data_IF_565384383749
#
_entry.id   IF_565384383749
#
_cell.length_a   1.000
_cell.length_b   1.000
_cell.length_c   1.000
_cell.angle_alpha   90.00
_cell.angle_beta   90.00
_cell.angle_gamma   90.00
#
_symmetry.space_group_name_H-M   'P 1'
#
loop_
_entity.id
_entity.type
_entity.pdbx_description
1 polymer ?
#
# COMPACT_ATOMS: atom_id res chain seq x y z
N UNK A 1 15.83 -15.30 -29.02
CA UNK A 1 16.05 -14.59 -28.23
C UNK A 1 14.93 -13.50 -28.12
N UNK A 2 14.75 -13.22 -27.03
CA UNK A 2 14.60 -13.39 -25.72
C UNK A 2 13.08 -14.13 -25.07
N UNK A 3 12.57 -15.46 -25.03
CA UNK A 3 11.93 -16.04 -24.66
C UNK A 3 12.15 -16.69 -22.92
N UNK A 4 13.04 -16.48 -22.80
CA UNK A 4 13.61 -16.97 -20.95
C UNK A 4 13.38 -15.66 -20.23
N UNK A 5 13.29 -14.67 -20.74
CA UNK A 5 13.15 -13.27 -19.79
C UNK A 5 11.66 -12.94 -19.93
N UNK A 6 10.97 -13.29 -20.85
CA UNK A 6 9.41 -12.83 -21.07
C UNK A 6 8.74 -13.73 -20.17
N UNK A 7 9.06 -14.99 -19.68
CA UNK A 7 8.60 -16.12 -19.11
C UNK A 7 8.85 -15.56 -17.52
N UNK A 8 9.86 -15.17 -17.11
CA UNK A 8 10.28 -14.56 -15.88
C UNK A 8 9.40 -13.48 -15.52
N UNK A 9 9.05 -12.64 -15.94
CA UNK A 9 7.99 -11.29 -16.05
C UNK A 9 6.25 -12.13 -16.05
N UNK A 10 6.09 -12.92 -17.07
CA UNK A 10 4.94 -12.93 -16.87
C UNK A 10 4.61 -14.10 -15.32
N UNK A 11 5.52 -14.75 -15.24
CA UNK A 11 5.71 -15.48 -13.40
C UNK A 11 5.68 -14.23 -12.72
N UNK A 12 6.08 -12.89 -12.70
CA UNK A 12 6.25 -12.42 -11.97
C UNK A 12 4.90 -11.62 -11.59
N UNK A 13 4.43 -11.55 -12.92
CA UNK A 13 3.18 -10.74 -12.66
C UNK A 13 1.90 -11.48 -12.00
N UNK A 14 1.80 -12.61 -12.19
CA UNK A 14 0.99 -13.53 -11.92
C UNK A 14 1.44 -13.49 -10.18
N UNK A 15 2.69 -14.07 -9.75
CA UNK A 15 2.73 -13.55 -8.23
C UNK A 15 2.56 -12.28 -7.51
N UNK A 16 2.92 -11.10 -8.32
CA UNK A 16 2.57 -9.48 -7.84
C UNK A 16 0.84 -9.48 -8.02
N UNK A 17 -0.16 -10.33 -8.53
CA UNK A 17 -1.11 -10.18 -8.50
C UNK A 17 -1.82 -11.29 -7.36
N UNK A 18 -1.34 -12.26 -7.26
CA UNK A 18 -1.63 -12.86 -5.75
C UNK A 18 -1.10 -12.49 -4.71
N UNK A 19 0.37 -11.74 -4.36
CA UNK A 19 0.38 -10.78 -3.90
C UNK A 19 -0.50 -9.65 -3.16
N UNK A 20 -1.43 -9.27 -4.03
CA UNK A 20 -1.76 -7.81 -4.08
C UNK A 20 -2.92 -8.23 -3.62
N UNK A 21 -4.06 -9.71 -4.17
CA UNK A 21 -5.05 -10.11 -3.64
C UNK A 21 -4.82 -10.57 -1.94
N UNK A 22 -3.59 -10.70 -1.47
CA UNK A 22 -3.39 -10.99 -0.34
C UNK A 22 -3.19 -10.02 0.51
N UNK A 23 -2.98 -8.59 -0.23
CA UNK A 23 -2.87 -7.44 0.57
C UNK A 23 -4.05 -7.13 0.77
N UNK A 24 -5.28 -7.01 -0.24
CA UNK A 24 -6.24 -6.19 0.03
C UNK A 24 -7.16 -7.23 0.73
N UNK A 25 -7.11 -8.61 0.95
CA UNK A 25 -7.38 -9.30 2.06
C UNK A 25 -7.32 -8.83 3.60
N UNK A 26 -6.19 -8.64 3.65
CA UNK A 26 -5.11 -8.33 4.92
C UNK A 26 -5.48 -6.53 5.49
N UNK A 27 -5.99 -6.41 4.26
CA UNK A 27 -6.42 -4.57 5.01
C UNK A 27 -7.37 -4.28 5.23
N UNK A 28 -8.17 -4.83 4.41
CA UNK A 28 -9.58 -5.67 5.11
C UNK A 28 -9.73 -5.89 6.31
N UNK A 29 -8.96 -6.97 6.83
CA UNK A 29 -8.89 -7.20 8.15
C UNK A 29 -8.22 -6.49 9.15
N UNK A 30 -7.26 -5.42 8.54
CA UNK A 30 -7.10 -4.26 9.09
C UNK A 30 -8.26 -3.31 9.53
N UNK A 31 -8.71 -3.01 8.54
CA UNK A 31 -10.08 -2.20 8.93
C UNK A 31 -11.27 -2.83 9.59
N UNK A 32 -11.56 -3.81 10.10
CA UNK A 32 -11.85 -4.27 10.63
C UNK A 32 -11.09 -4.27 12.22
N UNK A 33 -10.21 -4.56 12.29
CA UNK A 33 -9.04 -4.48 13.59
C UNK A 33 -8.21 -3.48 13.60
N UNK A 34 -8.24 -2.12 13.69
CA UNK A 34 -7.44 -1.05 13.35
C UNK A 34 -5.88 -1.21 14.55
N UNK A 35 -6.17 -1.67 15.38
CA UNK A 35 -5.21 -1.23 15.75
C UNK A 35 -4.07 -2.82 16.45
N UNK A 36 -4.50 -3.88 15.51
CA UNK A 36 -4.20 -5.38 15.53
C UNK A 36 -2.85 -4.95 14.40
N UNK A 37 -1.68 -4.49 15.48
CA UNK A 37 -0.01 -4.80 14.95
C UNK A 37 0.62 -5.76 14.01
N UNK A 38 -0.12 -6.91 14.44
CA UNK A 38 0.37 -8.18 13.30
C UNK A 38 -0.01 -7.95 12.31
N UNK A 39 -1.43 -7.85 12.22
CA UNK A 39 -2.34 -7.09 10.89
C UNK A 39 -1.07 -6.11 9.82
N UNK A 40 -0.82 -5.10 10.44
CA UNK A 40 0.00 -4.12 10.33
C UNK A 40 1.30 -4.84 9.77
N UNK A 41 2.17 -5.58 10.71
CA UNK A 41 3.24 -5.99 9.67
C UNK A 41 3.32 -7.21 8.76
N UNK A 42 2.11 -7.56 8.75
CA UNK A 42 1.60 -8.24 7.36
C UNK A 42 1.81 -7.38 6.42
N UNK A 43 0.94 -6.82 6.17
CA UNK A 43 0.76 -5.20 4.99
C UNK A 43 1.80 -5.26 4.92
N UNK A 44 2.98 -4.82 5.48
CA UNK A 44 4.46 -4.36 5.54
C UNK A 44 5.20 -4.92 4.99
N UNK A 45 5.09 -6.27 5.46
CA UNK A 45 5.91 -7.43 4.63
C UNK A 45 5.69 -7.67 3.19
N UNK A 46 3.91 -7.69 2.68
CA UNK A 46 3.60 -7.92 1.56
C UNK A 46 4.22 -6.66 0.50
N UNK A 47 3.83 -5.63 1.18
CA UNK A 47 4.51 -4.18 0.52
C UNK A 47 5.40 -4.46 0.24
N UNK A 48 6.72 -4.66 0.64
CA UNK A 48 8.37 -5.17 1.17
C UNK A 48 8.47 -5.79 -0.09
N UNK A 49 8.10 -6.80 0.17
CA UNK A 49 7.92 -8.36 -1.09
C UNK A 49 7.86 -7.81 -2.24
N UNK A 50 6.46 -6.80 -2.98
CA UNK A 50 5.94 -6.32 -3.73
C UNK A 50 7.28 -5.32 -4.51
N UNK A 51 7.61 -4.41 -3.59
CA UNK A 51 8.81 -3.73 -4.03
C UNK A 51 9.52 -4.16 -4.26
N UNK A 52 10.67 -5.32 -3.58
CA UNK A 52 11.85 -5.90 -3.96
C UNK A 52 11.27 -6.45 -4.99
N UNK A 53 10.50 -7.07 -5.82
CA UNK A 53 9.93 -7.36 -6.70
C UNK A 53 10.63 -6.87 -7.57
N UNK A 54 8.84 -5.71 -7.77
CA UNK A 54 9.36 -4.94 -8.94
C UNK A 54 10.34 -3.87 -9.40
N UNK A 55 11.15 -3.70 -8.58
CA UNK A 55 12.63 -3.17 -8.36
C UNK A 55 13.47 -4.25 -9.05
N UNK A 56 13.57 -5.49 -9.20
CA UNK A 56 14.18 -6.79 -9.94
C UNK A 56 13.83 -6.46 -11.37
N UNK A 57 12.62 -6.67 -11.30
CA UNK A 57 12.20 -6.65 -12.84
C UNK A 57 12.04 -5.57 -13.70
N UNK A 58 12.47 -4.10 -12.85
CA UNK A 58 12.03 -2.79 -13.63
C UNK A 58 11.11 -1.98 -13.91
N UNK A 59 10.12 -2.46 -12.65
CA UNK A 59 8.91 -1.58 -12.97
C UNK A 59 8.61 -1.03 -11.85
N UNK A 60 9.62 0.55 -12.58
CA UNK A 60 9.84 1.51 -12.01
C UNK A 60 8.09 2.13 -11.21
N UNK A 61 7.27 2.59 -11.73
CA UNK A 61 6.46 2.57 -11.31
C UNK A 61 5.52 2.37 -10.45
N UNK A 62 5.71 0.20 -10.05
CA UNK A 62 5.09 -0.28 -9.15
C UNK A 62 5.98 -0.08 -7.90
N UNK A 63 7.07 0.04 -8.41
CA UNK A 63 8.60 0.48 -6.96
C UNK A 63 8.30 2.41 -6.18
N UNK A 64 8.14 2.91 -6.91
CA UNK A 64 7.64 4.23 -6.22
C UNK A 64 6.27 4.40 -5.67
N UNK A 65 5.71 3.76 -6.58
CA UNK A 65 3.96 4.05 -5.62
C UNK A 65 4.37 2.80 -4.56
N UNK A 66 4.75 2.00 -4.54
CA UNK A 66 5.24 1.07 -3.18
C UNK A 66 5.76 1.40 -2.15
N UNK A 67 6.88 2.50 -2.83
CA UNK A 67 7.73 2.85 -1.29
C UNK A 67 6.55 3.94 -0.49
N UNK A 68 5.56 4.38 -1.45
CA UNK A 68 4.96 5.67 -0.30
C UNK A 68 4.20 4.98 0.32
N UNK A 69 3.05 3.79 0.00
CA UNK A 69 2.95 2.95 1.02
C UNK A 69 3.43 2.26 2.18
N UNK A 70 4.48 1.65 1.64
CA UNK A 70 5.45 1.19 2.65
C UNK A 70 5.86 2.04 3.76
N UNK A 71 6.27 3.37 3.22
CA UNK A 71 6.48 4.75 4.41
C UNK A 71 5.47 4.85 5.26
N UNK A 72 3.80 5.05 4.48
CA UNK A 72 2.72 5.20 5.63
C UNK A 72 2.98 3.87 6.47
N UNK A 73 2.98 2.60 6.35
CA UNK A 73 2.84 1.49 6.95
C UNK A 73 3.95 1.68 8.04
N UNK A 74 5.08 1.89 7.92
CA UNK A 74 6.55 2.31 8.48
C UNK A 74 6.27 3.27 9.63
N UNK A 75 5.43 4.23 9.34
CA UNK A 75 4.95 5.40 10.47
C UNK A 75 4.10 4.67 11.33
N UNK A 76 3.28 3.59 10.78
CA UNK A 76 2.07 3.19 12.05
C UNK A 76 2.80 2.11 12.76
N UNK A 77 3.63 0.74 12.01
CA UNK A 77 4.39 0.24 12.89
C UNK A 77 5.46 0.93 13.62
N UNK A 78 6.11 1.93 13.72
CA UNK A 78 6.76 2.54 14.65
C UNK A 78 6.05 3.77 15.55
N UNK A 79 4.39 3.11 15.27
CA UNK A 79 3.84 4.17 16.62
C UNK A 79 3.93 5.50 16.71
N UNK A 80 4.03 6.10 15.41
CA UNK A 80 4.01 7.70 15.18
C UNK A 80 2.83 8.04 13.78
N UNK A 81 2.26 7.01 13.73
CA UNK A 81 0.61 7.58 13.01
C UNK A 81 0.18 5.90 13.68
N UNK A 82 -1.68 6.60 14.06
CA UNK A 82 -2.71 5.31 14.05
C UNK A 82 -3.05 4.90 12.34
N UNK A 83 -3.55 3.92 12.54
CA UNK A 83 -4.48 3.00 11.57
C UNK A 83 -5.61 4.49 11.14
N UNK A 84 -5.97 4.44 10.02
CA UNK A 84 -7.27 5.75 10.09
C UNK A 84 -8.31 5.04 9.10
N UNK A 85 -9.14 5.52 9.12
CA UNK A 85 -10.09 5.50 7.57
C UNK A 85 -9.20 6.41 6.41
N UNK A 86 -8.60 7.35 6.76
CA UNK A 86 -7.88 8.37 5.59
C UNK A 86 -6.81 6.96 4.90
N UNK A 87 -5.91 6.34 5.89
CA UNK A 87 -4.80 5.22 5.38
C UNK A 87 -5.18 4.01 4.63
N UNK A 88 -7.11 3.81 5.50
CA UNK A 88 -7.19 2.46 4.72
C UNK A 88 -8.09 3.06 3.38
N UNK A 89 -8.26 3.99 3.47
CA UNK A 89 -9.19 4.35 1.73
C UNK A 89 -8.22 4.58 0.55
N UNK A 90 -7.09 5.28 0.96
CA UNK A 90 -5.94 4.99 0.27
C UNK A 90 -5.44 3.86 -0.31
N UNK A 91 -5.12 3.32 0.51
CA UNK A 91 -4.60 2.00 1.11
C UNK A 91 -5.12 0.95 0.08
N UNK A 92 -6.58 1.17 0.13
CA UNK A 92 -7.44 -0.05 -0.99
C UNK A 92 -7.45 0.52 -2.41
N UNK A 93 -7.63 1.80 -2.08
CA UNK A 93 -7.29 2.79 -3.78
C UNK A 93 -6.17 2.55 -4.89
N UNK A 94 -5.19 2.40 -3.58
CA UNK A 94 -3.57 2.46 -3.91
C UNK A 94 -3.58 0.76 -4.57
N UNK A 95 -4.19 -0.60 -4.14
CA UNK A 95 -4.46 -1.51 -4.36
C UNK A 95 -5.12 -1.74 -5.67
N UNK A 96 -6.12 -1.08 -5.52
CA UNK A 96 -7.05 -1.26 -6.93
C UNK A 96 -6.21 -0.78 -8.18
N UNK A 97 -5.17 0.43 -7.70
CA UNK A 97 -4.43 0.96 -8.69
C UNK A 97 -3.32 0.29 -9.43
N UNK A 98 -2.36 -0.75 -7.97
CA UNK A 98 -1.58 -1.92 -8.41
C UNK A 98 -1.61 -3.00 -9.26
N UNK A 99 -3.03 -3.37 -9.47
CA UNK A 99 -3.88 -4.11 -10.28
C UNK A 99 -3.75 -3.65 -11.12
N UNK A 100 -4.02 -2.02 -11.66
CA UNK A 100 -4.56 -1.96 -13.02
C UNK A 100 -2.79 -1.64 -13.88
N UNK A 101 -1.84 -1.48 -12.97
CA UNK A 101 -0.49 -1.31 -13.94
C UNK A 101 -0.09 -2.37 -13.67
N UNK A 102 -0.16 -3.57 -12.99
CA UNK A 102 -0.05 -4.75 -13.31
C UNK A 102 -0.57 -5.32 -14.51
N UNK A 103 -1.93 -5.35 -14.50
CA UNK A 103 -2.79 -5.65 -15.95
C UNK A 103 -2.33 -5.03 -17.52
N UNK A 104 -2.14 -4.00 -17.18
CA UNK A 104 -1.39 -3.13 -18.56
C UNK A 104 -0.27 -3.32 -18.54
N UNK A 105 0.48 -4.31 -17.90
CA UNK A 105 2.17 -4.41 -17.63
C UNK A 105 2.63 -3.78 -17.37
N UNK A 106 2.86 -2.46 -17.13
CA UNK A 106 3.43 -0.95 -16.85
C UNK A 106 2.92 0.11 -18.35
N UNK A 107 1.84 -0.27 -18.79
CA UNK A 107 1.60 0.60 -19.46
C UNK A 107 1.63 2.19 -19.15
N UNK A 108 1.73 3.25 -19.74
CA UNK A 108 1.93 4.61 -18.84
C UNK A 108 0.81 5.14 -19.52
N UNK A 109 -0.56 4.90 -19.45
CA UNK A 109 -1.32 5.58 -20.04
C UNK A 109 -1.42 7.00 -19.40
N UNK A 110 -1.77 8.13 -20.04
CA UNK A 110 -1.68 9.15 -19.33
C UNK A 110 -3.11 9.65 -18.48
N UNK A 111 -4.24 8.65 -17.90
CA UNK A 111 -4.97 8.78 -17.32
C UNK A 111 -4.50 7.58 -16.25
N UNK A 112 -3.94 6.87 -16.62
CA UNK A 112 -3.43 6.16 -14.74
C UNK A 112 -2.23 6.63 -14.18
N UNK A 113 -1.43 7.30 -15.12
CA UNK A 113 -0.57 8.13 -14.21
C UNK A 113 -0.60 9.36 -13.49
N UNK A 114 -1.73 10.15 -14.08
CA UNK A 114 -2.89 10.82 -13.45
C UNK A 114 -3.25 10.52 -12.01
N UNK A 115 -3.90 9.22 -11.92
CA UNK A 115 -4.18 8.69 -10.80
C UNK A 115 -3.27 8.42 -10.15
N UNK A 116 -2.46 7.70 -10.49
CA UNK A 116 -0.92 7.36 -9.97
C UNK A 116 -0.52 9.23 -9.03
N UNK A 117 -0.60 10.18 -9.53
CA UNK A 117 -0.03 11.22 -8.80
C UNK A 117 -0.96 11.68 -8.24
N UNK A 118 -2.37 11.19 -8.17
CA UNK A 118 -3.49 12.48 -7.58
C UNK A 118 -2.74 11.00 -6.12
N UNK A 119 -2.84 10.17 -6.07
CA UNK A 119 -2.66 8.89 -4.91
C UNK A 119 -1.34 9.21 -4.29
N UNK A 120 -0.41 9.30 -5.27
CA UNK A 120 0.64 9.42 -4.43
C UNK A 120 0.71 11.38 -3.20
N UNK A 121 -0.01 11.83 -3.73
CA UNK A 121 -0.22 13.23 -3.23
C UNK A 121 -0.90 13.14 -2.33
N UNK A 122 -2.13 12.08 -1.98
CA UNK A 122 -2.88 11.65 -1.08
C UNK A 122 -2.09 11.26 0.25
N UNK A 123 -1.14 10.40 -0.41
CA UNK A 123 -0.46 9.68 0.26
C UNK A 123 1.38 10.42 1.05
N UNK A 124 1.37 11.33 0.26
CA UNK A 124 2.40 12.12 0.63
C UNK A 124 1.50 13.53 2.07
N UNK A 125 0.47 13.69 1.88
CA UNK A 125 -0.09 14.06 2.97
C UNK A 125 -0.32 13.70 4.00
N UNK A 126 -0.45 12.01 3.85
CA UNK A 126 -0.28 11.25 5.14
C UNK A 126 0.69 11.24 5.64
N UNK A 127 1.68 11.19 5.34
CA UNK A 127 2.90 11.06 5.80
C UNK A 127 2.91 12.14 6.66
N UNK A 128 3.08 13.91 5.55
CA UNK A 128 3.49 15.02 6.06
C UNK A 128 2.54 15.30 7.31
N UNK A 129 1.70 14.44 7.73
CA UNK A 129 0.37 14.88 8.70
C UNK A 129 -0.09 15.90 7.83
N UNK A 130 -0.35 16.58 6.78
CA UNK A 130 -1.44 17.18 6.54
C UNK A 130 -3.10 16.99 6.57
N UNK A 131 -3.11 15.68 6.56
CA UNK A 131 -4.55 15.25 6.18
C UNK A 131 -5.41 16.25 6.98
N UNK A 132 -6.80 16.44 6.55
CA UNK A 132 -8.10 17.00 6.97
C UNK A 132 -8.26 16.60 8.73
N UNK A 133 -8.09 16.82 9.28
CA UNK A 133 -8.27 15.79 10.82
C UNK A 133 -9.52 15.17 11.01
N UNK A 134 -9.39 14.12 10.19
CA UNK A 134 -10.45 12.90 10.19
C UNK A 134 -10.80 12.39 11.81
N UNK A 135 -11.91 12.91 12.34
CA UNK A 135 -12.13 12.65 14.07
C UNK A 135 -11.80 10.92 13.97
N UNK A 136 -11.16 10.86 14.80
CA UNK A 136 -10.59 10.11 15.82
C UNK A 136 -11.70 9.22 16.35
N UNK A 137 -11.96 7.94 16.76
CA UNK A 137 -13.19 7.89 17.40
C UNK A 137 -11.93 7.93 19.33
N UNK A 138 -12.46 8.83 19.78
CA UNK A 138 -11.87 9.10 21.32
C UNK A 138 -11.32 7.81 21.89
N UNK A 139 -9.54 7.58 21.85
CA UNK A 139 -9.37 6.24 23.13
C UNK A 139 -10.09 6.67 24.32
N UNK A 140 -10.80 5.91 24.77
CA UNK A 140 -11.11 5.95 26.44
C UNK A 140 -10.36 5.83 26.73
N UNK A 141 -9.83 7.09 27.23
CA UNK A 141 -8.78 7.35 29.00
C UNK A 141 -10.07 6.46 30.02
N UNK A 142 -9.55 5.59 30.84
CA UNK A 142 -9.88 4.90 31.80
C UNK A 142 -8.89 5.49 32.53
N UNK A 143 -9.25 6.62 33.46
CA UNK A 143 -8.62 7.18 34.80
C UNK A 143 -9.24 6.28 35.73
N UNK A 144 -8.18 4.88 35.56
CA UNK A 144 -7.91 4.18 36.94
C UNK A 144 -7.61 4.96 38.10
N UNK A 145 -7.82 5.65 38.77
CA UNK A 145 -7.57 6.17 40.14
C UNK A 145 -8.46 5.93 41.16
N UNK A 146 -8.31 4.99 42.62
CA UNK A 146 -8.54 4.94 43.86
C UNK A 146 -9.54 6.34 44.47
#
# INVERSE_FOLDING_TARGET
MDSSMDNFKQKFIEEAVDLIDTLEKTVLELEENPGDIDIVQRVFRIMHTLKGNSSMFGYEQIDRFTHHMETIYDLVRSHEREVNGAILDVTLRSVDHLKQLLHEAGDESPELMAQQEELMGLMDNIIEGKEPAATQPAATDTPTSS
#
